data_IF_838124070753
#
_entry.id   IF_838124070753
#
_cell.length_a   1.000
_cell.length_b   1.000
_cell.length_c   1.000
_cell.angle_alpha   90.00
_cell.angle_beta   90.00
_cell.angle_gamma   90.00
#
_symmetry.space_group_name_H-M   'P 1'
#
loop_
_entity.id
_entity.type
_entity.pdbx_description
1 polymer ?
#
# COMPACT_ATOMS: atom_id res chain seq x y z
N UNK A 1 -19.28 -28.37 7.28
CA UNK A 1 -17.81 -27.65 7.86
C UNK A 1 -17.58 -26.96 8.82
N UNK A 2 -16.72 -27.62 9.81
CA UNK A 2 -16.93 -27.32 11.06
C UNK A 2 -15.87 -25.75 10.83
N UNK A 3 -16.98 -24.69 11.50
CA UNK A 3 -16.59 -23.25 11.96
C UNK A 3 -15.26 -23.42 12.49
N UNK A 4 -14.32 -22.41 12.17
CA UNK A 4 -13.14 -21.99 13.27
C UNK A 4 -13.26 -21.35 14.25
N UNK A 5 -13.62 -21.83 15.09
CA UNK A 5 -14.08 -21.72 16.61
C UNK A 5 -12.53 -19.80 16.56
N UNK A 6 -13.39 -18.75 16.67
CA UNK A 6 -12.39 -17.78 16.73
C UNK A 6 -11.90 -17.54 17.88
N UNK A 7 -12.38 -17.96 19.25
CA UNK A 7 -11.99 -17.56 20.43
C UNK A 7 -11.99 -19.20 21.21
N UNK A 8 -10.44 -19.38 21.41
CA UNK A 8 -10.49 -20.65 22.62
C UNK A 8 -10.98 -20.23 24.06
N UNK A 9 -12.36 -20.74 24.42
CA UNK A 9 -12.38 -20.78 25.70
C UNK A 9 -14.09 -20.78 26.42
N UNK A 10 -14.47 -22.38 25.58
CA UNK A 10 -16.51 -22.40 25.89
C UNK A 10 -15.84 -22.55 27.57
N UNK A 11 -15.33 -21.73 28.12
CA UNK A 11 -15.49 -22.11 29.54
C UNK A 11 -14.40 -21.04 30.51
N UNK A 12 -14.44 -19.84 29.85
CA UNK A 12 -13.35 -19.07 30.37
C UNK A 12 -13.80 -18.36 31.55
N UNK A 13 -13.64 -18.25 32.80
CA UNK A 13 -13.50 -16.95 34.13
C UNK A 13 -12.79 -16.01 34.13
N UNK A 14 -11.72 -16.42 32.91
CA UNK A 14 -11.07 -15.18 32.94
C UNK A 14 -11.95 -13.94 32.58
N UNK A 15 -11.85 -12.95 33.35
CA UNK A 15 -12.10 -11.20 33.48
C UNK A 15 -11.98 -11.01 32.13
N UNK A 16 -10.18 -11.14 31.71
CA UNK A 16 -9.52 -10.72 30.42
C UNK A 16 -10.52 -11.27 29.23
N UNK A 17 -11.26 -12.19 29.54
CA UNK A 17 -11.45 -12.83 27.63
C UNK A 17 -12.75 -12.30 27.78
N UNK A 18 -13.55 -12.44 29.13
CA UNK A 18 -15.33 -12.17 28.89
C UNK A 18 -15.57 -10.34 28.66
N UNK A 19 -14.22 -9.34 28.89
CA UNK A 19 -14.01 -7.91 28.46
C UNK A 19 -14.35 -7.86 26.84
N UNK A 20 -13.43 -9.00 26.48
CA UNK A 20 -13.03 -8.97 24.96
C UNK A 20 -13.98 -9.20 24.50
N UNK A 21 -14.92 -10.25 24.77
CA UNK A 21 -16.21 -11.05 23.87
C UNK A 21 -17.51 -10.01 23.92
N UNK A 22 -17.57 -9.17 25.22
CA UNK A 22 -18.61 -8.46 25.51
C UNK A 22 -17.83 -7.00 24.66
N UNK A 23 -16.90 -6.54 24.90
CA UNK A 23 -16.34 -5.72 23.38
C UNK A 23 -16.61 -6.00 21.96
N UNK A 24 -16.32 -7.32 21.53
CA UNK A 24 -16.47 -7.52 19.95
C UNK A 24 -18.04 -7.76 20.11
N UNK A 25 -18.88 -8.42 20.72
CA UNK A 25 -20.39 -8.29 20.73
C UNK A 25 -20.83 -6.50 20.69
N UNK A 26 -20.34 -5.53 21.22
CA UNK A 26 -20.81 -4.37 20.80
C UNK A 26 -20.09 -3.72 19.86
N UNK A 27 -19.08 -4.28 19.39
CA UNK A 27 -18.74 -3.63 18.34
C UNK A 27 -19.42 -3.97 16.89
N UNK A 28 -19.64 -5.74 16.94
CA UNK A 28 -20.19 -5.89 16.05
C UNK A 28 -21.81 -6.19 15.73
N UNK A 29 -22.24 -6.06 16.86
CA UNK A 29 -23.89 -5.67 17.01
C UNK A 29 -24.28 -4.51 15.94
N UNK A 30 -25.35 -4.96 15.19
CA UNK A 30 -25.70 -4.75 13.93
C UNK A 30 -26.41 -3.06 13.96
N UNK A 31 -26.64 -2.62 15.63
CA UNK A 31 -27.37 -0.90 15.78
C UNK A 31 -26.39 0.32 15.88
N UNK A 32 -25.05 0.14 15.12
CA UNK A 32 -24.11 1.00 15.13
C UNK A 32 -23.59 0.91 12.95
N UNK A 33 -24.48 0.06 12.85
CA UNK A 33 -23.72 -0.02 11.14
C UNK A 33 -24.03 0.78 10.20
N UNK A 34 -23.45 1.42 9.78
CA UNK A 34 -24.00 2.43 8.57
C UNK A 34 -23.43 1.86 7.28
N UNK A 35 -24.46 1.06 6.36
CA UNK A 35 -24.37 0.71 4.91
C UNK A 35 -23.65 1.94 4.10
N UNK A 36 -23.70 2.74 4.12
CA UNK A 36 -23.35 4.23 3.52
C UNK A 36 -22.27 4.63 3.51
N UNK A 37 -21.35 4.15 4.97
CA UNK A 37 -19.83 4.47 5.25
C UNK A 37 -19.40 3.28 5.38
N UNK A 38 -19.51 1.80 5.53
CA UNK A 38 -18.81 0.89 5.70
C UNK A 38 -19.76 0.04 4.87
N UNK A 39 -20.53 0.09 3.61
CA UNK A 39 -21.22 -1.20 2.97
C UNK A 39 -19.82 -1.61 1.76
N UNK A 40 -20.50 -2.66 1.12
CA UNK A 40 -19.49 -4.16 0.71
C UNK A 40 -18.55 -2.67 -0.90
N UNK A 41 -19.86 -1.83 -1.08
CA UNK A 41 -19.07 -1.27 -2.64
C UNK A 41 -18.31 -0.45 -1.89
N UNK A 42 -18.10 0.29 -0.48
CA UNK A 42 -17.06 1.41 -0.02
C UNK A 42 -15.82 0.35 0.26
N UNK A 43 -16.17 -0.85 0.30
CA UNK A 43 -14.65 -1.81 0.84
C UNK A 43 -13.83 -1.80 -0.35
N UNK A 44 -14.99 -2.81 -1.59
CA UNK A 44 -14.28 -2.78 -2.54
C UNK A 44 -14.06 -1.60 -3.11
N UNK A 45 -14.60 -0.73 -3.42
CA UNK A 45 -13.68 0.55 -3.98
C UNK A 45 -12.97 1.16 -3.32
N UNK A 46 -12.56 1.11 -1.87
CA UNK A 46 -11.48 1.48 -1.22
C UNK A 46 -10.21 0.34 -1.91
N UNK A 47 -10.74 -0.50 -1.49
CA UNK A 47 -9.57 -1.65 -1.82
C UNK A 47 -9.09 -1.42 -3.13
N UNK A 48 -9.80 -1.43 -4.99
CA UNK A 48 -9.46 -1.40 -5.68
C UNK A 48 -8.74 -0.10 -6.12
N UNK A 49 -9.10 1.18 -5.39
CA UNK A 49 -8.79 2.47 -5.32
C UNK A 49 -7.34 2.43 -5.26
N UNK A 50 -7.28 1.46 -3.96
CA UNK A 50 -5.64 1.19 -3.39
C UNK A 50 -4.58 0.94 -3.82
N UNK A 51 -5.15 -0.38 -4.19
CA UNK A 51 -4.58 -1.25 -5.55
C UNK A 51 -4.38 -0.38 -7.20
N UNK A 52 -4.70 0.37 -7.76
CA UNK A 52 -4.76 1.32 -8.93
C UNK A 52 -4.10 2.12 -8.89
N UNK A 53 -3.87 2.89 -7.53
CA UNK A 53 -2.87 4.13 -7.44
C UNK A 53 -1.65 3.44 -6.89
N UNK A 54 -1.34 2.25 -6.43
CA UNK A 54 0.08 1.74 -6.38
C UNK A 54 0.73 1.40 -7.19
N UNK A 55 -0.80 0.66 -8.41
CA UNK A 55 0.05 0.70 -9.79
C UNK A 55 0.55 1.93 -10.77
N UNK A 56 -0.21 3.26 -10.31
CA UNK A 56 0.01 3.88 -11.15
C UNK A 56 1.51 5.13 -10.22
N UNK A 57 1.34 4.60 -9.30
CA UNK A 57 2.76 5.55 -8.47
C UNK A 57 3.63 4.48 -8.66
N UNK A 58 3.75 3.21 -9.10
CA UNK A 58 4.78 2.35 -9.46
C UNK A 58 5.45 2.51 -11.28
N UNK A 59 4.29 2.91 -11.84
CA UNK A 59 4.20 2.32 -13.52
C UNK A 59 3.79 3.64 -14.57
N UNK A 60 2.99 4.32 -13.65
CA UNK A 60 2.66 5.16 -14.52
C UNK A 60 4.25 6.34 -14.64
N UNK A 61 4.45 7.12 -16.06
CA UNK A 61 5.70 7.53 -16.61
C UNK A 61 5.11 9.60 -16.20
N UNK A 62 4.37 9.62 -16.22
CA UNK A 62 3.45 10.94 -15.71
C UNK A 62 2.47 11.22 -14.39
N UNK A 63 3.07 12.01 -13.75
CA UNK A 63 1.95 12.64 -12.80
C UNK A 63 2.10 11.52 -11.44
N UNK A 64 3.10 11.00 -10.65
CA UNK A 64 2.77 10.50 -9.54
C UNK A 64 2.61 11.30 -8.17
N UNK A 65 2.35 12.78 -8.71
CA UNK A 65 2.28 13.55 -7.56
C UNK A 65 0.46 13.63 -7.53
N UNK A 66 -0.02 13.14 -8.47
CA UNK A 66 -1.36 13.39 -8.26
C UNK A 66 -1.69 12.17 -7.89
N UNK A 67 -1.66 10.76 -8.30
CA UNK A 67 -1.91 9.85 -7.57
C UNK A 67 -1.60 9.34 -5.95
N UNK A 68 -0.23 10.14 -5.70
CA UNK A 68 -0.48 10.64 -4.01
C UNK A 68 -1.15 11.28 -3.56
N UNK A 69 -1.37 12.71 -4.12
CA UNK A 69 -2.61 13.06 -4.01
C UNK A 69 -3.94 13.28 -3.68
N UNK A 70 -4.45 12.06 -3.91
CA UNK A 70 -5.23 11.32 -4.44
C UNK A 70 -5.63 10.40 -2.98
N UNK A 71 -4.34 9.95 -2.47
CA UNK A 71 -4.22 8.88 -2.02
C UNK A 71 -4.20 9.91 -0.30
N UNK A 72 -3.39 11.01 0.05
CA UNK A 72 -3.45 11.83 1.21
C UNK A 72 -5.14 12.30 1.23
N UNK A 73 -5.43 12.90 0.10
CA UNK A 73 -6.78 13.27 0.30
C UNK A 73 -7.93 12.44 0.99
N UNK A 74 -7.76 10.98 0.05
CA UNK A 74 -8.88 10.50 0.88
C UNK A 74 -8.30 9.87 2.38
N UNK A 75 -7.09 9.25 2.72
CA UNK A 75 -7.14 9.07 4.10
C UNK A 75 -7.34 10.18 4.91
N UNK A 76 -6.82 11.55 4.32
CA UNK A 76 -7.32 13.07 5.33
C UNK A 76 -8.65 12.94 5.19
N UNK A 77 -9.97 12.81 4.36
CA UNK A 77 -11.01 13.16 4.11
C UNK A 77 -11.78 12.28 5.40
N UNK A 78 -10.94 10.98 4.91
CA UNK A 78 -11.92 9.51 6.07
C UNK A 78 -11.54 9.96 7.58
N UNK A 79 -10.13 10.78 7.86
CA UNK A 79 -9.89 10.59 9.37
C UNK A 79 -10.93 12.60 9.75
N UNK A 80 -10.83 13.33 8.77
CA UNK A 80 -11.18 14.67 9.38
C UNK A 80 -13.00 14.20 9.46
N UNK A 81 -13.26 13.69 8.45
CA UNK A 81 -14.57 13.24 8.33
C UNK A 81 -15.38 12.10 9.67
N UNK A 82 -14.47 11.09 10.43
CA UNK A 82 -14.34 10.48 11.39
C UNK A 82 -14.48 11.38 12.76
N UNK A 83 -13.25 12.39 12.75
CA UNK A 83 -13.62 13.22 14.19
C UNK A 83 -14.11 14.27 14.51
N UNK A 84 -14.83 14.60 12.80
CA UNK A 84 -16.21 15.49 13.05
C UNK A 84 -17.35 14.75 13.18
N UNK A 85 -17.69 13.51 12.95
CA UNK A 85 -18.51 12.69 13.31
C UNK A 85 -18.38 12.39 15.03
N UNK A 86 -17.45 12.29 15.45
CA UNK A 86 -17.45 11.60 16.81
C UNK A 86 -17.35 12.80 17.43
N UNK A 87 -17.07 14.03 17.33
CA UNK A 87 -17.69 14.84 18.04
C UNK A 87 -18.61 15.77 17.96
N UNK A 88 -19.31 15.12 17.06
CA UNK A 88 -21.15 15.22 16.83
C UNK A 88 -21.88 14.04 17.32
N UNK A 89 -20.69 13.49 18.35
CA UNK A 89 -21.48 11.81 19.02
C UNK A 89 -22.50 11.49 17.69
N UNK A 90 -22.00 10.92 16.45
CA UNK A 90 -22.55 10.88 15.47
C UNK A 90 -22.39 9.58 15.12
N UNK A 91 -20.57 9.15 15.03
CA UNK A 91 -19.87 8.27 14.95
C UNK A 91 -19.78 7.06 15.77
N UNK A 92 -20.29 5.62 14.90
CA UNK A 92 -20.22 4.49 16.31
C UNK A 92 -18.92 3.78 16.15
N UNK A 93 -19.03 2.80 17.26
CA UNK A 93 -17.04 2.57 17.40
C UNK A 93 -17.01 1.72 16.01
N UNK A 94 -17.73 0.31 15.66
CA UNK A 94 -17.51 0.16 14.24
C UNK A 94 -17.32 0.84 13.09
N UNK A 95 -17.46 1.92 12.90
CA UNK A 95 -17.11 3.18 12.12
C UNK A 95 -16.45 3.86 12.20
N UNK A 96 -15.73 3.71 12.96
CA UNK A 96 -14.36 4.63 13.87
C UNK A 96 -13.83 3.66 13.42
N UNK A 97 -13.20 1.99 14.15
CA UNK A 97 -12.78 1.19 13.30
C UNK A 97 -12.62 0.83 12.18
N UNK A 98 -13.35 1.20 11.39
CA UNK A 98 -13.32 0.73 9.91
C UNK A 98 -13.05 2.07 9.37
N UNK A 99 -12.67 3.39 9.56
CA UNK A 99 -12.57 4.78 9.08
C UNK A 99 -10.82 4.26 8.99
N UNK A 100 -10.67 4.07 10.70
CA UNK A 100 -8.67 3.51 10.77
C UNK A 100 -8.49 2.46 9.44
N UNK A 101 -8.66 1.46 9.97
CA UNK A 101 -8.16 0.14 8.88
C UNK A 101 -8.14 0.82 7.48
N UNK A 102 -9.48 1.49 7.14
CA UNK A 102 -9.23 2.22 5.70
C UNK A 102 -8.18 2.54 5.76
N UNK A 103 -7.22 3.54 6.10
CA UNK A 103 -6.52 4.46 6.34
C UNK A 103 -5.33 3.81 6.25
N UNK A 104 -5.10 3.05 6.84
CA UNK A 104 -4.07 2.02 7.04
C UNK A 104 -3.80 1.47 6.26
N UNK A 105 -4.00 1.48 4.82
CA UNK A 105 -3.66 0.94 3.77
C UNK A 105 -2.30 0.57 3.28
N UNK A 106 -1.73 -0.33 2.71
CA UNK A 106 -0.20 -0.88 2.52
C UNK A 106 0.36 0.39 1.63
N UNK A 107 -0.31 1.00 0.87
CA UNK A 107 0.28 2.07 0.15
C UNK A 107 0.80 3.38 1.12
N UNK A 108 -0.75 3.76 2.06
CA UNK A 108 -0.41 4.48 2.92
C UNK A 108 1.11 4.15 4.11
N UNK A 109 0.85 3.12 4.54
CA UNK A 109 2.27 2.50 5.18
C UNK A 109 3.62 3.02 4.41
N UNK A 110 3.38 2.63 2.59
CA UNK A 110 4.66 2.53 1.89
C UNK A 110 5.17 4.20 2.04
N UNK A 111 3.95 5.57 1.40
CA UNK A 111 4.36 6.58 1.38
C UNK A 111 4.67 6.93 3.13
N UNK A 112 4.66 6.56 4.13
CA UNK A 112 4.96 6.82 5.71
C UNK A 112 6.45 6.27 5.58
N UNK A 113 6.63 5.22 4.80
CA UNK A 113 8.23 4.23 5.16
C UNK A 113 9.04 5.38 4.27
N UNK A 114 8.93 5.74 3.09
CA UNK A 114 9.26 6.87 2.08
C UNK A 114 9.81 7.94 3.01
N UNK A 115 8.64 8.54 3.43
CA UNK A 115 8.67 9.94 4.27
C UNK A 115 9.28 10.13 5.42
N UNK A 116 9.74 8.94 6.25
CA UNK A 116 10.72 8.76 7.11
C UNK A 116 11.59 8.39 6.66
N UNK A 117 12.18 7.92 5.31
CA UNK A 117 13.54 7.76 4.73
C UNK A 117 14.01 9.39 4.28
N UNK A 118 13.01 9.98 4.38
CA UNK A 118 13.21 11.77 3.38
C UNK A 118 13.65 12.25 4.41
N UNK A 119 12.97 12.17 5.68
CA UNK A 119 13.18 13.07 6.89
C UNK A 119 14.82 12.29 7.74
N UNK A 120 15.23 11.47 7.16
CA UNK A 120 16.26 11.13 7.70
C UNK A 120 17.51 11.07 6.64
N UNK A 121 17.50 11.84 5.73
CA UNK A 121 18.52 12.46 4.34
C UNK A 121 18.44 11.09 3.56
N UNK A 122 17.87 10.33 3.20
CA UNK A 122 18.08 9.47 2.35
C UNK A 122 17.30 8.83 1.44
N UNK A 123 17.62 8.46 0.14
CA UNK A 123 17.39 8.96 -1.26
C UNK A 123 15.74 7.73 -0.86
N UNK A 124 15.22 7.61 -2.01
CA UNK A 124 13.47 6.85 -2.11
C UNK A 124 13.20 6.92 -3.72
N UNK A 125 13.22 5.89 -3.91
CA UNK A 125 12.56 5.81 -5.28
C UNK A 125 11.17 6.59 -5.66
N UNK A 126 10.64 7.08 -4.29
CA UNK A 126 9.18 7.74 -4.55
C UNK A 126 9.49 8.83 -4.63
N UNK A 127 10.28 9.48 -3.54
CA UNK A 127 10.79 11.14 -3.50
C UNK A 127 11.33 11.97 -4.39
N UNK A 128 12.14 10.80 -5.10
CA UNK A 128 13.10 10.64 -6.34
C UNK A 128 12.03 11.33 -7.31
N UNK A 129 10.89 10.76 -7.70
CA UNK A 129 10.08 10.79 -8.83
C UNK A 129 8.95 12.26 -8.30
N UNK A 130 8.89 12.26 -7.26
CA UNK A 130 7.89 13.36 -6.87
C UNK A 130 8.69 14.71 -6.87
N UNK A 131 9.88 15.31 -7.14
CA UNK A 131 10.76 16.10 -7.20
C UNK A 131 10.75 16.93 -5.85
N UNK A 132 11.15 16.22 -4.79
CA UNK A 132 11.44 16.40 -3.58
C UNK A 132 10.22 17.33 -3.03
N UNK A 133 9.01 17.39 -3.13
CA UNK A 133 8.63 18.36 -2.63
C UNK A 133 7.94 17.98 -0.91
N UNK A 134 8.65 18.70 -0.13
CA UNK A 134 8.65 18.60 1.24
C UNK A 134 7.12 18.56 1.97
N UNK A 135 6.20 19.41 1.22
CA UNK A 135 4.97 19.11 1.81
C UNK A 135 4.47 17.80 1.84
N UNK A 136 4.38 16.81 0.98
CA UNK A 136 4.28 15.36 1.15
C UNK A 136 4.49 14.52 1.85
N UNK A 137 6.10 14.81 2.27
CA UNK A 137 6.34 13.86 3.62
C UNK A 137 5.98 14.50 5.06
N UNK A 138 5.78 16.12 5.13
CA UNK A 138 4.81 16.32 6.17
C UNK A 138 3.90 15.90 6.50
N UNK A 139 2.86 15.99 5.33
CA UNK A 139 1.41 15.27 5.36
C UNK A 139 1.22 13.76 6.01
N UNK A 140 2.43 13.16 4.83
CA UNK A 140 2.56 11.49 5.81
C UNK A 140 2.68 11.37 6.58
N UNK A 141 3.60 12.19 7.25
CA UNK A 141 4.54 11.74 8.98
C UNK A 141 2.83 12.45 10.15
N UNK A 142 2.68 13.48 9.43
CA UNK A 142 1.27 13.60 10.63
C UNK A 142 -0.35 12.61 10.16
N UNK A 143 0.13 11.41 9.01
CA UNK A 143 -1.07 10.36 9.48
C UNK A 143 -0.66 9.87 10.80
N UNK A 144 0.52 9.40 11.54
CA UNK A 144 0.98 8.68 12.49
C UNK A 144 -0.10 9.81 13.18
N UNK A 145 0.02 10.36 14.24
CA UNK A 145 -0.24 11.10 15.30
C UNK A 145 -1.87 11.02 15.10
N UNK A 146 -2.62 11.30 13.94
CA UNK A 146 -3.82 11.31 13.82
C UNK A 146 -4.31 9.52 14.06
N UNK A 147 -3.42 8.63 13.97
CA UNK A 147 -4.37 7.37 13.60
C UNK A 147 -3.82 6.87 15.28
N UNK A 148 -2.79 7.32 15.87
CA UNK A 148 -3.14 7.36 17.25
C UNK A 148 -3.75 7.63 18.13
N UNK A 149 -4.20 9.11 17.96
CA UNK A 149 -5.19 9.87 18.42
C UNK A 149 -6.50 9.33 18.23
N UNK A 150 -6.90 8.55 16.70
CA UNK A 150 -8.04 7.62 16.44
C UNK A 150 -8.29 6.67 17.09
N UNK A 151 -7.24 5.73 17.38
CA UNK A 151 -7.03 4.60 17.65
C UNK A 151 -7.46 4.54 19.31
N UNK A 152 -6.78 5.70 20.27
CA UNK A 152 -6.93 5.99 21.73
C UNK A 152 -8.46 6.34 21.94
N UNK A 153 -9.13 7.40 21.17
CA UNK A 153 -10.58 7.44 21.18
C UNK A 153 -11.20 6.29 21.37
N UNK A 154 -11.03 5.73 19.96
CA UNK A 154 -12.02 4.32 20.11
C UNK A 154 -11.98 3.42 21.07
N UNK A 155 -11.24 3.34 22.19
CA UNK A 155 -10.75 2.53 23.17
C UNK A 155 -11.06 3.51 24.30
N UNK A 156 -10.50 4.14 24.87
CA UNK A 156 -10.67 5.15 26.19
C UNK A 156 -11.57 6.34 26.37
N UNK A 157 -12.69 6.65 25.13
CA UNK A 157 -13.52 7.47 25.14
C UNK A 157 -15.08 7.33 25.20
N UNK A 158 -15.94 7.72 25.72
CA UNK A 158 -17.42 7.68 25.48
C UNK A 158 -17.98 8.84 24.89
N UNK A 159 -17.31 8.76 23.41
CA UNK A 159 -17.85 10.40 22.82
C UNK A 159 -18.15 9.20 21.46
N UNK A 160 -18.80 7.61 21.28
CA UNK A 160 -19.49 7.45 20.35
C UNK A 160 -20.85 7.27 21.25
N UNK A 161 -21.81 7.20 19.76
CA UNK A 161 -23.12 6.92 19.62
C UNK A 161 -23.57 5.48 20.69
N UNK A 162 -23.04 4.62 20.49
CA UNK A 162 -23.11 3.94 21.28
C UNK A 162 -22.26 2.98 22.49
N UNK A 163 -22.25 3.13 23.26
CA UNK A 163 -21.53 3.00 24.30
C UNK A 163 -21.26 1.47 24.82
N UNK A 164 -20.10 0.76 24.89
CA UNK A 164 -19.25 -0.04 24.79
C UNK A 164 -18.93 -0.24 25.95
N UNK A 165 -18.97 -1.69 26.80
CA UNK A 165 -18.17 -1.83 27.68
C UNK A 165 -16.58 -1.40 27.69
N UNK A 166 -16.24 -0.63 28.99
CA UNK A 166 -15.02 0.01 28.95
C UNK A 166 -14.04 -1.47 28.61
N UNK A 167 -12.88 -1.66 28.28
CA UNK A 167 -11.32 -2.42 28.12
C UNK A 167 -10.30 -1.96 28.72
N UNK A 168 -10.36 -3.17 29.68
CA UNK A 168 -8.61 -2.51 30.00
C UNK A 168 -7.32 -2.94 28.83
N UNK A 169 -5.67 -1.93 28.83
CA UNK A 169 -5.63 -2.38 28.28
C UNK A 169 -4.46 -4.34 28.19
N UNK A 170 -4.71 -4.74 28.68
CA UNK A 170 -4.94 -6.39 28.54
C UNK A 170 -5.69 -6.98 27.47
N UNK A 171 -6.97 -6.52 27.61
CA UNK A 171 -8.52 -7.20 26.81
C UNK A 171 -8.35 -6.02 25.66
N UNK A 172 -7.39 -4.88 25.35
CA UNK A 172 -7.40 -4.50 24.26
C UNK A 172 -6.78 -4.92 23.58
N UNK A 173 -5.37 -5.48 24.15
CA UNK A 173 -4.22 -6.18 23.41
C UNK A 173 -4.63 -7.60 22.70
N UNK A 174 -5.65 -8.24 23.44
CA UNK A 174 -6.02 -9.39 22.83
C UNK A 174 -7.15 -9.46 22.10
N UNK A 175 -7.97 -8.46 22.05
CA UNK A 175 -8.81 -8.13 21.04
C UNK A 175 -8.11 -7.47 19.51
N UNK A 176 -7.01 -6.89 20.19
CA UNK A 176 -6.23 -6.46 18.74
C UNK A 176 -5.27 -7.06 17.90
N UNK A 177 -4.83 -8.62 18.98
CA UNK A 177 -4.28 -9.78 18.72
C UNK A 177 -5.06 -10.74 17.69
N UNK A 178 -6.47 -10.41 18.11
CA UNK A 178 -7.66 -12.02 17.58
C UNK A 178 -8.19 -10.76 16.13
N UNK A 179 -8.33 -9.85 16.06
CA UNK A 179 -8.51 -9.14 14.89
C UNK A 179 -7.72 -9.31 14.04
N UNK A 180 -6.19 -9.13 14.31
CA UNK A 180 -4.31 -9.45 13.71
C UNK A 180 -5.16 -10.90 12.91
N UNK A 181 -4.68 -11.61 13.78
CA UNK A 181 -5.19 -13.46 13.95
C UNK A 181 -6.37 -13.26 12.74
N UNK A 182 -7.44 -13.32 12.73
CA UNK A 182 -8.44 -13.18 11.74
C UNK A 182 -8.68 -12.64 10.55
N UNK A 183 -7.82 -11.14 10.61
CA UNK A 183 -7.19 -10.92 9.37
C UNK A 183 -6.27 -12.31 8.53
N UNK A 184 -5.30 -12.44 8.85
CA UNK A 184 -4.50 -13.59 8.76
C UNK A 184 -5.11 -14.52 8.18
N UNK A 185 -5.92 -15.43 8.29
CA UNK A 185 -6.56 -16.66 8.54
C UNK A 185 -6.80 -16.65 6.71
N UNK A 186 -7.68 -15.58 6.21
CA UNK A 186 -7.13 -15.82 4.65
C UNK A 186 -6.09 -15.62 3.65
N UNK A 187 -5.01 -15.20 4.63
CA UNK A 187 -4.10 -15.33 3.63
C UNK A 187 -2.97 -15.87 4.36
N UNK A 188 -3.59 -17.31 5.43
CA UNK A 188 -2.53 -18.11 6.10
C UNK A 188 -1.75 -19.22 4.90
N UNK A 189 -2.55 -19.67 3.92
CA UNK A 189 -1.54 -20.29 2.89
C UNK A 189 -0.88 -20.01 2.16
N UNK A 190 -1.45 -18.11 2.39
CA UNK A 190 -0.18 -17.18 1.07
C UNK A 190 1.01 -16.75 1.99
N UNK A 191 0.84 -16.65 3.20
CA UNK A 191 1.71 -16.20 4.25
C UNK A 191 2.35 -17.59 4.42
N UNK A 192 2.15 -18.86 4.89
CA UNK A 192 2.90 -19.93 4.81
C UNK A 192 3.93 -20.23 3.64
N UNK A 193 3.19 -20.12 2.42
CA UNK A 193 4.22 -20.23 0.65
C UNK A 193 5.30 -19.69 0.89
N UNK A 194 4.87 -18.02 1.04
CA UNK A 194 6.18 -17.33 0.94
C UNK A 194 7.04 -17.53 2.04
N UNK A 195 6.29 -17.81 3.60
CA UNK A 195 7.90 -18.20 4.49
C UNK A 195 8.32 -19.39 4.21
N UNK A 196 7.80 -20.47 4.04
CA UNK A 196 8.71 -21.72 3.24
C UNK A 196 9.72 -21.49 1.66
N UNK A 197 8.88 -21.01 0.91
CA UNK A 197 9.54 -20.36 -0.33
C UNK A 197 11.44 -19.73 0.46
N UNK A 198 10.37 -18.32 1.01
CA UNK A 198 11.91 -17.40 1.92
C UNK A 198 12.80 -18.27 2.75
N UNK A 199 12.91 -19.46 3.41
CA UNK A 199 13.32 -20.20 4.44
C UNK A 199 14.31 -21.12 2.76
N UNK A 200 13.23 -21.46 1.60
CA UNK A 200 14.16 -22.65 0.76
C UNK A 200 15.28 -21.72 0.10
N UNK A 201 14.65 -20.60 -0.40
CA UNK A 201 15.69 -19.68 -0.77
C UNK A 201 16.85 -19.28 -0.29
N UNK A 202 16.39 -18.68 0.81
CA UNK A 202 17.88 -18.27 2.01
C UNK A 202 18.68 -19.62 2.42
N UNK A 203 17.80 -21.26 2.36
CA UNK A 203 19.11 -22.00 2.28
C UNK A 203 19.88 -22.09 0.79
N UNK A 204 19.19 -22.06 -0.42
CA UNK A 204 20.06 -22.37 -1.17
C UNK A 204 20.77 -21.14 -1.64
N UNK A 205 20.41 -19.43 -1.35
CA UNK A 205 21.36 -18.65 -1.48
C UNK A 205 22.41 -18.42 -0.41
N UNK A 206 22.36 -19.29 0.58
CA UNK A 206 23.19 -19.29 1.71
C UNK A 206 24.56 -18.87 1.65
N UNK A 207 25.01 -19.35 0.51
CA UNK A 207 26.82 -19.11 0.17
C UNK A 207 26.38 -17.23 -0.66
N UNK A 208 25.52 -16.69 -1.18
CA UNK A 208 25.57 -15.45 -1.92
C UNK A 208 25.32 -14.78 -0.79
N UNK A 209 24.75 -15.04 0.08
CA UNK A 209 23.94 -14.23 0.89
C UNK A 209 25.04 -13.54 1.73
N UNK A 210 25.89 -15.18 2.30
CA UNK A 210 26.88 -14.60 3.42
C UNK A 210 28.17 -14.13 2.86
N UNK A 211 28.24 -13.49 1.21
CA UNK A 211 28.95 -13.25 0.25
C UNK A 211 28.43 -11.43 0.43
N UNK A 212 27.51 -11.37 0.13
CA UNK A 212 26.61 -9.68 0.45
C UNK A 212 26.50 -9.46 1.81
N UNK A 213 26.08 -10.21 2.99
CA UNK A 213 26.18 -9.72 4.66
C UNK A 213 28.21 -9.33 4.38
N UNK A 214 29.27 -10.02 3.98
CA UNK A 214 30.56 -9.79 4.35
C UNK A 214 30.36 -8.17 3.63
N UNK A 215 30.13 -7.75 2.30
CA UNK A 215 30.16 -6.77 1.80
C UNK A 215 29.57 -5.76 2.38
N UNK A 216 28.02 -5.74 2.66
CA UNK A 216 27.24 -4.86 3.68
C UNK A 216 28.42 -4.29 5.22
N UNK A 217 28.61 -5.35 5.52
CA UNK A 217 29.65 -4.94 6.97
C UNK A 217 30.71 -4.29 6.62
N UNK A 218 31.15 -4.78 5.47
CA UNK A 218 32.76 -3.74 5.35
C UNK A 218 31.97 -2.25 4.77
N UNK A 219 31.06 -2.27 4.38
CA UNK A 219 30.21 -0.71 4.42
C UNK A 219 29.80 -0.07 5.36
N UNK A 220 29.53 -0.98 6.88
CA UNK A 220 29.16 -0.10 7.89
C UNK A 220 30.28 0.46 8.30
N UNK A 221 29.33 1.55 8.90
CA UNK A 221 30.39 2.26 10.05
C UNK A 221 30.39 2.41 11.01
N UNK A 222 31.29 1.92 11.95
CA UNK A 222 31.50 1.66 13.11
C UNK A 222 31.55 2.67 14.25
N UNK A 223 30.69 2.68 15.24
CA UNK A 223 30.85 3.94 16.60
C UNK A 223 32.00 3.42 17.05
N UNK A 224 33.05 4.58 17.23
CA UNK A 224 34.78 3.69 17.90
C UNK A 224 34.53 3.83 19.49
N UNK A 225 33.24 4.52 20.63
CA UNK A 225 33.04 4.13 21.61
C UNK A 225 32.06 3.03 21.99
N UNK A 226 31.36 2.44 20.93
CA UNK A 226 30.16 1.62 21.82
C UNK A 226 30.23 0.43 20.73
N UNK A 227 31.08 -0.23 20.39
CA UNK A 227 31.16 -1.14 19.37
C UNK A 227 30.92 -2.63 19.21
N UNK A 228 30.60 -2.63 21.08
CA UNK A 228 29.82 -4.27 21.63
C UNK A 228 28.53 -3.91 21.06
N UNK A 229 27.70 -2.89 21.91
CA UNK A 229 25.76 -2.57 22.11
C UNK A 229 25.64 -2.84 20.20
N UNK A 230 26.97 -1.59 19.22
CA UNK A 230 26.41 -2.02 17.78
C UNK A 230 25.93 -3.39 17.03
N UNK A 231 27.41 -3.87 17.30
CA UNK A 231 27.63 -5.21 16.72
C UNK A 231 26.79 -5.74 16.36
N UNK A 232 25.57 -6.28 17.61
CA UNK A 232 24.33 -7.42 17.36
C UNK A 232 22.80 -6.39 16.37
N UNK A 233 22.72 -5.63 16.19
CA UNK A 233 21.97 -4.81 15.39
C UNK A 233 22.94 -4.16 14.20
N UNK A 234 23.59 -4.26 13.82
CA UNK A 234 24.57 -4.05 12.58
C UNK A 234 24.64 -5.43 11.93
N UNK A 235 24.78 -6.31 12.09
CA UNK A 235 24.73 -7.23 12.41
C UNK A 235 23.63 -8.08 11.64
N UNK A 236 22.69 -8.02 12.47
CA UNK A 236 21.11 -8.41 11.95
C UNK A 236 20.38 -7.20 10.71
N UNK A 237 20.97 -6.50 10.44
CA UNK A 237 20.70 -4.95 9.44
C UNK A 237 21.12 -5.40 8.37
N UNK A 238 22.91 -5.78 8.50
CA UNK A 238 23.43 -5.84 7.20
C UNK A 238 22.81 -7.89 7.01
N UNK A 239 22.36 -8.40 7.72
CA UNK A 239 21.77 -9.60 7.43
C UNK A 239 21.00 -9.94 7.01
N UNK A 240 19.89 -8.77 7.18
CA UNK A 240 18.38 -8.86 6.84
C UNK A 240 18.88 -8.28 5.56
N UNK A 241 19.36 -6.96 5.15
CA UNK A 241 19.80 -6.20 3.75
C UNK A 241 20.66 -7.61 2.63
N UNK A 242 21.34 -7.78 3.27
CA UNK A 242 22.04 -9.18 2.52
C UNK A 242 21.14 -10.52 1.88
N UNK A 243 20.11 -10.59 2.98
CA UNK A 243 19.03 -11.56 2.25
C UNK A 243 17.70 -10.83 1.18
N UNK A 244 18.00 -9.81 1.72
CA UNK A 244 16.39 -9.12 0.99
C UNK A 244 17.43 -8.77 -0.31
N UNK A 245 18.62 -8.38 -0.29
CA UNK A 245 19.15 -7.81 -1.76
C UNK A 245 19.14 -8.98 -2.83
N UNK A 246 19.94 -10.45 -2.14
CA UNK A 246 19.88 -11.51 -2.81
C UNK A 246 18.82 -12.20 -3.57
N UNK A 247 17.59 -12.25 -2.50
CA UNK A 247 16.29 -13.23 -3.23
C UNK A 247 15.31 -12.02 -3.41
N UNK A 248 15.25 -10.59 -3.36
CA UNK A 248 14.30 -9.80 -4.36
C UNK A 248 15.47 -9.71 -5.63
N UNK A 249 16.30 -9.58 -5.79
CA UNK A 249 17.34 -9.24 -7.18
C UNK A 249 17.40 -10.46 -8.23
N UNK A 250 17.39 -11.52 -7.23
CA UNK A 250 17.33 -13.15 -8.02
C UNK A 250 15.78 -13.35 -8.53
N UNK A 251 14.80 -13.00 -7.70
CA UNK A 251 13.58 -13.52 -7.67
C UNK A 251 12.15 -12.51 -7.32
N UNK A 252 12.57 -11.51 -8.64
CA UNK A 252 11.75 -10.18 -7.98
C UNK A 252 9.78 -11.30 -8.21
N UNK A 253 9.56 -12.05 -8.52
CA UNK A 253 8.06 -12.42 -8.61
C UNK A 253 7.86 -12.65 -6.94
N UNK A 254 8.96 -13.02 -6.09
CA UNK A 254 8.71 -13.33 -4.70
C UNK A 254 8.24 -11.95 -3.90
N UNK A 255 8.71 -10.57 -4.60
CA UNK A 255 8.27 -9.17 -3.90
C UNK A 255 6.47 -9.00 -4.67
N UNK A 256 6.13 -9.36 -5.88
CA UNK A 256 4.82 -9.59 -6.24
C UNK A 256 4.66 -9.93 -5.28
N UNK A 257 4.52 -11.14 -5.54
CA UNK A 257 3.66 -12.17 -3.88
C UNK A 257 3.69 -11.64 -2.75
N UNK A 258 4.33 -10.85 -2.46
CA UNK A 258 4.66 -10.42 -1.08
C UNK A 258 3.70 -9.27 -1.22
N UNK A 259 3.68 -8.59 -2.01
CA UNK A 259 2.86 -7.31 -2.28
C UNK A 259 1.25 -7.78 -2.43
N UNK A 260 1.27 -8.79 -3.10
CA UNK A 260 -0.17 -9.69 -3.14
C UNK A 260 -0.67 -10.04 -1.80
N UNK A 261 0.37 -10.55 -1.01
CA UNK A 261 -0.36 -11.20 0.25
C UNK A 261 -0.51 -9.78 1.17
N UNK A 262 0.46 -8.88 1.15
CA UNK A 262 0.05 -7.70 2.06
C UNK A 262 -1.58 -7.18 1.77
N UNK A 263 -1.89 -6.59 0.33
CA UNK A 263 -3.22 -6.61 -0.02
C UNK A 263 -4.22 -7.44 0.59
N UNK A 264 -4.04 -8.90 0.27
CA UNK A 264 -5.35 -9.81 0.94
C UNK A 264 -5.25 -9.78 1.99
N UNK A 265 -4.19 -9.33 2.93
CA UNK A 265 -4.31 -9.49 4.42
C UNK A 265 -5.35 -7.94 4.67
N UNK A 266 -4.82 -7.05 4.00
CA UNK A 266 -5.68 -5.89 4.65
C UNK A 266 -7.11 -5.93 3.76
N UNK A 267 -7.33 -6.14 3.01
CA UNK A 267 -8.25 -6.88 1.90
C UNK A 267 -9.20 -7.77 2.98
N UNK A 268 -8.57 -8.69 3.93
CA UNK A 268 -9.66 -8.99 4.75
C UNK A 268 -9.80 -8.63 6.46
N UNK A 269 -8.73 -7.58 6.38
CA UNK A 269 -8.81 -6.64 7.82
C UNK A 269 -10.34 -5.82 7.25
N UNK A 270 -10.36 -5.27 5.96
CA UNK A 270 -11.75 -4.73 5.53
C UNK A 270 -12.46 -5.28 5.46
N UNK A 271 -12.85 -6.74 5.39
CA UNK A 271 -14.25 -7.47 5.73
C UNK A 271 -14.18 -7.73 7.21
N UNK A 272 -13.66 -7.76 8.06
CA UNK A 272 -13.89 -7.97 9.19
C UNK A 272 -15.12 -7.58 9.72
N UNK A 273 -15.24 -6.26 9.05
CA UNK A 273 -16.37 -5.14 9.96
C UNK A 273 -17.54 -5.03 9.07
N UNK A 274 -17.57 -5.81 8.09
CA UNK A 274 -19.25 -6.04 6.96
C UNK A 274 -20.20 -5.89 7.31
N UNK A 275 -21.06 -4.74 6.89
CA UNK A 275 -22.63 -5.00 7.31
C UNK A 275 -23.12 -5.95 7.03
N UNK A 276 -23.00 -6.79 5.92
CA UNK A 276 -23.77 -7.90 5.58
C UNK A 276 -23.55 -9.25 6.76
N UNK A 277 -22.05 -8.91 7.13
CA UNK A 277 -21.85 -9.74 8.57
C UNK A 277 -22.78 -9.59 9.59
N UNK A 278 -24.43 -9.00 9.35
CA UNK A 278 -25.30 -9.10 10.02
C UNK A 278 -25.85 -10.06 9.78
N UNK A 279 -26.10 -11.20 8.55
CA UNK A 279 -26.25 -12.84 8.25
C UNK A 279 -25.33 -13.75 8.89
N UNK A 280 -24.15 -13.05 8.64
CA UNK A 280 -22.62 -13.98 9.18
C UNK A 280 -22.45 -13.89 10.95
N UNK A 281 -22.64 -12.64 11.39
CA UNK A 281 -22.30 -12.68 13.11
C UNK A 281 -23.60 -13.05 13.35
N UNK A 282 -24.91 -12.82 13.25
CA UNK A 282 -26.22 -13.43 13.28
C UNK A 282 -25.88 -15.38 13.26
N UNK A 283 -25.46 -15.43 12.25
CA UNK A 283 -24.87 -16.93 12.30
C UNK A 283 -24.24 -17.98 13.01
N UNK A 284 -22.96 -16.43 13.69
CA UNK A 284 -22.02 -16.87 14.35
C UNK A 284 -23.02 -16.91 15.84
N UNK A 285 -23.40 -16.05 15.87
CA UNK A 285 -24.04 -15.78 17.05
C UNK A 285 -24.91 -16.15 17.54
N UNK A 286 -25.70 -16.73 16.61
CA UNK A 286 -26.80 -17.77 16.38
C UNK A 286 -26.41 -19.25 16.77
N UNK A 287 -25.31 -19.42 16.47
CA UNK A 287 -24.55 -20.71 16.76
C UNK A 287 -24.17 -20.30 17.51
N UNK A 288 -23.39 -19.76 18.36
CA UNK A 288 -22.99 -19.43 20.70
C UNK A 288 -24.16 -19.46 21.22
N UNK A 289 -25.45 -19.13 20.75
CA UNK A 289 -26.50 -18.47 22.07
C UNK A 289 -27.36 -20.02 21.21
N UNK A 290 -27.70 -20.57 20.25
CA UNK A 290 -28.07 -22.23 20.30
C UNK A 290 -27.02 -23.55 20.92
N UNK A 291 -25.63 -23.25 20.97
CA UNK A 291 -24.78 -23.96 21.76
C UNK A 291 -25.04 -23.68 23.44
N UNK A 292 -25.88 -22.52 23.47
CA UNK A 292 -25.82 -21.87 25.06
C UNK A 292 -26.70 -22.32 25.38
N UNK A 293 -27.77 -23.01 24.70
CA UNK A 293 -29.34 -23.30 24.72
C UNK A 293 -30.60 -21.90 25.06
N UNK A 294 -30.12 -20.73 24.13
CA UNK A 294 -30.74 -19.30 24.47
C UNK A 294 -31.54 -19.81 23.04
N UNK A 295 -32.91 -19.52 22.90
CA UNK A 295 -33.39 -19.10 21.81
C UNK A 295 -33.26 -18.41 21.05
N UNK A 296 -32.89 -18.80 19.84
CA UNK A 296 -32.54 -17.94 18.74
C UNK A 296 -33.49 -17.25 17.54
N UNK A 297 -34.64 -16.14 17.12
CA UNK A 297 -34.89 -15.51 16.46
C UNK A 297 -34.39 -15.39 15.09
N UNK A 298 -34.60 -15.46 13.92
CA UNK A 298 -34.26 -15.35 12.88
C UNK A 298 -33.92 -14.03 12.09
N UNK A 299 -32.63 -13.79 11.34
CA UNK A 299 -32.20 -12.46 11.12
C UNK A 299 -32.69 -11.67 10.44
N UNK A 300 -33.27 -10.33 11.10
CA UNK A 300 -34.04 -9.64 9.94
C UNK A 300 -33.05 -8.23 10.17
N UNK A 301 -32.95 -7.71 8.93
CA UNK A 301 -31.86 -6.68 8.28
C UNK A 301 -32.38 -5.54 9.39
N UNK A 302 -31.12 -4.77 9.50
CA UNK A 302 -31.29 -3.40 10.19
C UNK A 302 -32.72 -2.37 9.59
N UNK A 303 -33.63 -1.67 10.24
CA UNK A 303 -34.65 -0.84 9.37
C UNK A 303 -34.43 -0.47 8.68
N UNK A 304 -34.04 0.08 7.24
CA UNK A 304 -33.54 0.90 6.30
C UNK A 304 -32.53 0.09 5.51
N UNK A 305 -31.88 -0.87 5.84
CA UNK A 305 -30.53 -1.22 5.35
C UNK A 305 -31.16 -1.49 3.88
N UNK A 306 -30.29 -0.60 2.80
CA UNK A 306 -30.25 -0.78 0.81
C UNK A 306 -29.09 -0.86 0.61
N UNK A 307 -28.93 -2.26 -0.14
CA UNK A 307 -27.40 -2.50 -0.23
C UNK A 307 -27.28 -1.70 -1.48
N UNK A 308 -27.83 -1.00 -2.01
CA UNK A 308 -27.70 -0.27 -3.18
C UNK A 308 -27.76 1.11 -2.82
N UNK A 309 -27.83 1.69 -1.53
CA UNK A 309 -28.08 3.12 -0.94
C UNK A 309 -27.27 3.67 -1.87
N UNK A 310 -27.55 4.93 -2.11
CA UNK A 310 -26.82 6.45 -2.53
C UNK A 310 -25.36 6.57 -2.42
N UNK A 311 -25.01 6.09 -0.82
CA UNK A 311 -23.50 6.12 -0.70
C UNK A 311 -22.70 5.04 -1.02
N UNK A 312 -23.21 3.47 -1.49
CA UNK A 312 -22.75 2.69 -1.99
C UNK A 312 -22.80 3.17 -3.74
N UNK A 313 -23.24 3.57 -3.80
CA UNK A 313 -23.35 3.96 -5.52
C UNK A 313 -22.35 4.76 -5.98
N UNK A 314 -22.17 6.34 -4.95
CA UNK A 314 -21.38 7.46 -4.80
C UNK A 314 -19.99 6.45 -4.89
N UNK A 315 -19.63 5.57 -4.07
CA UNK A 315 -18.05 4.96 -3.27
C UNK A 315 -18.05 4.54 -4.65
N UNK A 316 -18.85 3.49 -5.42
CA UNK A 316 -18.52 2.55 -6.80
C UNK A 316 -18.04 3.56 -7.79
N UNK A 317 -18.32 4.94 -7.25
CA UNK A 317 -18.43 5.83 -8.84
C UNK A 317 -16.54 6.35 -8.34
N UNK A 318 -16.39 6.37 -7.61
CA UNK A 318 -15.01 6.33 -6.97
C UNK A 318 -14.01 5.83 -7.40
N UNK A 319 -14.06 4.17 -7.76
CA UNK A 319 -12.88 3.60 -8.30
C UNK A 319 -12.89 3.95 -9.87
N UNK A 320 -13.82 4.70 -10.73
CA UNK A 320 -13.82 4.57 -11.36
C UNK A 320 -12.44 5.20 -12.27
N UNK A 321 -12.16 6.34 -11.96
CA UNK A 321 -11.18 7.53 -12.52
C UNK A 321 -9.82 6.57 -12.20
N UNK A 322 -9.46 6.08 -10.93
CA UNK A 322 -8.53 5.23 -11.09
C UNK A 322 -8.31 4.21 -12.08
N UNK A 323 -9.28 3.68 -12.05
CA UNK A 323 -9.31 2.09 -12.86
C UNK A 323 -9.05 2.55 -14.29
N UNK A 324 -9.95 4.03 -14.59
CA UNK A 324 -9.56 4.44 -15.87
C UNK A 324 -8.10 4.59 -16.24
N UNK A 325 -7.48 5.27 -15.28
CA UNK A 325 -6.34 5.66 -15.70
C UNK A 325 -5.21 4.18 -15.79
N UNK A 326 -5.33 3.36 -15.08
CA UNK A 326 -4.80 1.97 -14.86
C UNK A 326 -5.26 1.78 -16.35
N UNK A 327 -6.10 1.32 -16.93
CA UNK A 327 -6.51 0.58 -18.21
C UNK A 327 -6.11 1.42 -19.10
N UNK A 328 -5.70 2.99 -19.34
CA UNK A 328 -5.15 4.01 -20.39
C UNK A 328 -3.73 3.61 -20.47
N UNK A 329 -3.18 3.33 -18.96
CA UNK A 329 -1.85 2.84 -18.79
C UNK A 329 -1.76 1.12 -19.28
N UNK A 330 -2.62 0.49 -18.90
CA UNK A 330 -2.16 -0.63 -19.44
C UNK A 330 -2.09 -0.72 -21.24
N UNK A 331 -3.26 0.14 -21.94
CA UNK A 331 -3.54 0.20 -22.86
C UNK A 331 -2.30 0.90 -24.07
N UNK A 332 -1.53 1.90 -23.38
CA UNK A 332 -0.35 2.54 -24.11
C UNK A 332 0.70 1.90 -23.70
N UNK A 333 0.77 1.33 -22.61
CA UNK A 333 1.97 0.23 -22.41
C UNK A 333 1.94 -1.35 -22.84
N UNK A 334 0.79 -1.76 -23.62
CA UNK A 334 0.33 -3.03 -24.03
C UNK A 334 0.93 -4.11 -24.51
N UNK A 335 2.19 -3.67 -25.26
CA UNK A 335 3.38 -4.34 -25.91
C UNK A 335 4.65 -4.70 -24.06
N UNK A 336 5.27 -3.98 -23.96
CA UNK A 336 5.85 -4.07 -22.43
C UNK A 336 5.06 -4.88 -21.37
N UNK A 337 3.87 -4.50 -21.47
CA UNK A 337 2.83 -5.74 -20.51
C UNK A 337 2.88 -6.95 -20.93
N UNK A 338 2.29 -7.08 -22.23
CA UNK A 338 2.27 -8.09 -22.61
C UNK A 338 3.87 -8.84 -23.06
N UNK A 339 4.68 -8.55 -22.96
CA UNK A 339 6.07 -9.04 -22.89
C UNK A 339 6.65 -9.42 -21.82
N UNK A 340 6.50 -8.25 -20.48
CA UNK A 340 6.13 -8.94 -19.25
C UNK A 340 5.63 -10.34 -18.42
N UNK A 341 4.29 -10.17 -19.24
CA UNK A 341 3.64 -11.30 -19.10
C UNK A 341 3.87 -12.35 -19.22
N UNK A 342 4.00 -12.84 -20.62
CA UNK A 342 4.84 -13.61 -21.18
C UNK A 342 5.98 -14.17 -20.60
N UNK A 343 7.07 -13.13 -20.28
CA UNK A 343 8.34 -13.33 -19.77
C UNK A 343 8.34 -14.24 -17.98
N UNK A 344 7.02 -13.70 -17.46
CA UNK A 344 6.65 -13.80 -16.22
C UNK A 344 6.62 -15.17 -15.62
N UNK A 345 5.78 -16.59 -16.85
CA UNK A 345 6.07 -17.64 -16.09
C UNK A 345 7.10 -17.95 -16.06
N UNK A 346 7.94 -17.68 -17.21
CA UNK A 346 9.99 -18.25 -17.62
C UNK A 346 10.26 -17.90 -16.37
N UNK A 347 10.40 -16.57 -15.74
CA UNK A 347 11.38 -16.12 -14.74
C UNK A 347 10.32 -17.24 -12.77
N UNK A 348 9.34 -17.26 -13.01
CA UNK A 348 8.59 -18.20 -11.75
C UNK A 348 9.21 -19.39 -11.99
N UNK A 349 9.07 -20.13 -13.19
CA UNK A 349 9.31 -21.39 -13.47
C UNK A 349 11.07 -21.31 -13.35
N UNK A 350 11.93 -20.57 -13.56
CA UNK A 350 13.02 -20.58 -12.99
C UNK A 350 13.80 -20.59 -11.83
N UNK A 351 12.69 -19.97 -10.77
CA UNK A 351 12.78 -19.86 -9.69
C UNK A 351 12.42 -21.06 -8.60
N UNK A 352 11.50 -21.63 -9.50
CA UNK A 352 10.95 -23.32 -9.22
C UNK A 352 11.88 -24.02 -9.29
N UNK A 353 12.50 -24.04 -10.91
CA UNK A 353 13.69 -25.37 -10.77
C UNK A 353 14.92 -24.71 -9.76
N UNK A 354 15.12 -23.73 -9.61
CA UNK A 354 16.74 -23.69 -8.43
C UNK A 354 15.79 -23.97 -7.45
N UNK A 355 15.04 -23.77 -6.84
CA UNK A 355 14.26 -23.90 -5.44
C UNK A 355 14.95 -26.01 -5.28
N UNK A 356 14.15 -26.45 -6.43
CA UNK A 356 14.35 -27.85 -6.42
C UNK A 356 15.71 -28.61 -6.91
N UNK A 357 16.74 -28.25 -7.79
CA UNK A 357 17.61 -28.48 -8.32
C UNK A 357 19.27 -27.76 -8.28
N UNK A 358 18.73 -26.52 -7.57
CA UNK A 358 20.15 -25.78 -7.49
C UNK A 358 20.88 -24.93 -9.13
N UNK A 359 19.95 -25.90 -10.20
CA UNK A 359 20.52 -25.11 -11.34
C UNK A 359 20.22 -23.95 -11.94
N UNK A 360 20.49 -23.27 -12.61
CA UNK A 360 20.15 -22.13 -12.95
C UNK A 360 20.16 -20.87 -11.44
N UNK A 361 21.28 -20.89 -11.19
CA UNK A 361 21.19 -19.59 -10.15
C UNK A 361 21.25 -18.34 -10.40
N UNK A 362 20.02 -17.56 -10.79
CA UNK A 362 19.95 -16.02 -11.10
C UNK A 362 20.81 -15.26 -10.54
N UNK A 363 21.52 -15.37 -9.55
CA UNK A 363 22.46 -14.05 -8.90
C UNK A 363 23.83 -14.41 -9.55
N UNK A 364 24.20 -15.24 -10.15
CA UNK A 364 25.37 -15.11 -10.72
C UNK A 364 25.26 -14.11 -12.04
N UNK A 365 24.07 -14.22 -12.57
CA UNK A 365 23.72 -13.08 -13.75
C UNK A 365 23.98 -11.34 -13.35
N UNK A 366 23.02 -11.66 -12.09
CA UNK A 366 22.73 -10.13 -11.32
C UNK A 366 24.32 -10.00 -11.06
N UNK A 367 25.17 -10.18 -10.65
CA UNK A 367 26.71 -9.85 -10.56
C UNK A 367 27.40 -10.27 -11.47
N UNK A 368 27.35 -10.79 -12.84
CA UNK A 368 27.97 -10.11 -13.93
C UNK A 368 27.28 -9.04 -14.64
N UNK A 369 25.82 -8.92 -14.61
CA UNK A 369 25.74 -7.14 -15.08
C UNK A 369 25.93 -6.16 -14.05
N UNK A 370 26.36 -6.38 -12.67
CA UNK A 370 26.33 -5.53 -11.62
C UNK A 370 28.57 -4.97 -11.80
N UNK A 371 28.79 -6.17 -12.12
CA UNK A 371 30.46 -5.67 -12.93
C UNK A 371 30.26 -5.08 -14.10
N UNK A 372 29.81 -4.94 -14.93
CA UNK A 372 29.31 -4.21 -16.20
C UNK A 372 28.80 -2.93 -15.74
N UNK A 373 28.16 -2.88 -15.08
CA UNK A 373 27.61 -1.16 -14.72
C UNK A 373 28.78 -0.47 -13.29
N UNK A 374 29.06 -1.42 -12.65
CA UNK A 374 30.62 -0.53 -11.53
C UNK A 374 31.16 -0.34 -12.66
N UNK A 375 31.84 -0.29 -14.15
CA UNK A 375 32.07 0.27 -14.78
C UNK A 375 31.91 1.35 -15.34
N UNK A 376 30.09 1.80 -15.66
CA UNK A 376 30.20 2.76 -15.90
C UNK A 376 28.79 3.73 -14.94
N UNK A 377 29.68 4.23 -13.80
CA UNK A 377 28.33 4.94 -13.05
C UNK A 377 27.93 4.67 -11.50
N UNK A 378 27.80 4.85 -11.31
CA UNK A 378 27.41 4.92 -9.47
C UNK A 378 25.84 5.12 -9.31
N UNK A 379 24.69 4.56 -9.47
CA UNK A 379 23.33 5.23 -8.94
C UNK A 379 22.56 4.17 -9.09
N UNK A 380 22.59 2.87 -9.27
CA UNK A 380 21.85 1.59 -9.34
C UNK A 380 21.08 1.24 -7.83
N UNK A 381 21.11 1.89 -7.02
CA UNK A 381 19.92 1.61 -5.54
C UNK A 381 18.83 1.99 -5.63
N UNK A 382 17.91 1.72 -6.23
CA UNK A 382 16.24 1.54 -5.76
C UNK A 382 15.53 0.95 -7.00
N UNK A 383 15.70 1.19 -8.24
CA UNK A 383 14.80 0.16 -9.15
C UNK A 383 15.52 -0.89 -9.29
N UNK A 384 14.49 -2.24 -8.71
CA UNK A 384 14.86 -3.84 -9.68
C UNK A 384 13.53 -2.85 -10.82
N UNK A 385 14.04 -2.93 -12.06
CA UNK A 385 13.41 -3.34 -13.22
C UNK A 385 12.58 -4.81 -13.01
N UNK A 386 11.29 -4.57 -12.36
CA UNK A 386 10.26 -5.90 -13.14
C UNK A 386 10.27 -6.12 -14.79
N UNK A 387 10.95 -4.94 -15.82
CA UNK A 387 10.82 -5.42 -16.59
C UNK A 387 12.67 -5.56 -17.15
N UNK A 388 12.49 -6.77 -16.99
CA UNK A 388 13.80 -7.99 -17.37
C UNK A 388 12.95 -8.61 -18.71
N UNK A 389 12.82 -7.56 -19.79
CA UNK A 389 13.07 -8.49 -21.45
C UNK A 389 14.04 -7.74 -22.15
N UNK A 390 15.22 -7.76 -22.11
CA UNK A 390 16.44 -7.25 -23.01
C UNK A 390 15.57 -8.24 -24.79
N UNK A 391 15.14 -7.57 -25.50
CA UNK A 391 15.90 -7.65 -27.25
C UNK A 391 15.92 -5.93 -27.07
N UNK A 392 16.83 -5.68 -27.61
CA UNK A 392 17.27 -4.80 -28.35
C UNK A 392 18.33 -3.12 -27.63
N UNK A 393 19.16 -3.75 -27.52
CA UNK A 393 20.23 -3.02 -27.28
C UNK A 393 22.02 -4.26 -28.09
N UNK A 394 21.52 -4.18 -29.57
CA UNK A 394 22.45 -5.09 -30.23
C UNK A 394 23.02 -4.29 -31.52
N UNK A 395 22.72 -2.84 -31.07
CA UNK A 395 23.06 -1.52 -32.56
C UNK A 395 24.06 -0.36 -31.88
N UNK A 396 24.87 -0.47 -31.45
CA UNK A 396 25.99 0.66 -31.07
C UNK A 396 27.26 -0.34 -30.98
N UNK A 397 28.04 -0.64 -32.05
CA UNK A 397 29.48 -1.20 -32.06
C UNK A 397 29.69 -0.93 -33.11
N UNK A 398 29.87 0.34 -33.85
CA UNK A 398 30.95 0.47 -34.97
C UNK A 398 31.41 1.95 -34.94
N UNK A 399 32.09 2.64 -34.44
CA UNK A 399 33.08 3.84 -34.89
C UNK A 399 33.90 4.16 -33.38
N UNK A 400 34.80 3.99 -33.54
CA UNK A 400 36.13 3.63 -33.13
C UNK A 400 37.01 4.51 -34.14
N UNK A 401 37.24 5.63 -34.37
CA UNK A 401 38.46 6.21 -34.67
C UNK A 401 37.97 8.29 -34.76
N UNK A 402 38.71 8.65 -33.87
CA UNK A 402 40.20 9.86 -34.27
C UNK A 402 39.35 10.93 -35.06
N UNK A 403 40.05 11.96 -34.29
CA UNK A 403 40.28 13.50 -34.68
C UNK A 403 39.56 14.66 -33.87
N UNK A 404 39.92 15.51 -33.33
CA UNK A 404 39.95 17.55 -32.35
C UNK A 404 40.08 18.01 -33.98
N UNK A 405 38.91 18.90 -34.28
CA UNK A 405 39.29 20.28 -33.96
C UNK A 405 37.73 21.27 -34.57
N UNK A 406 38.04 22.16 -33.74
CA UNK A 406 37.48 23.48 -34.13
C UNK A 406 35.86 23.94 -35.23
N UNK A 407 35.61 24.61 -33.95
CA UNK A 407 34.74 26.19 -34.30
C UNK A 407 34.22 26.18 -35.35
N UNK A 408 33.31 27.53 -35.53
CA UNK A 408 32.55 28.56 -36.33
C UNK A 408 31.48 28.29 -37.30
N UNK A 409 30.40 28.88 -36.70
CA UNK A 409 29.47 29.54 -37.41
C UNK A 409 28.04 28.80 -38.30
N UNK A 410 26.77 28.74 -38.16
CA UNK A 410 25.61 29.97 -38.24
C UNK A 410 25.67 30.28 -39.89
N UNK A 411 24.82 29.05 -40.70
CA UNK A 411 23.55 29.98 -41.08
C UNK A 411 22.63 28.84 -41.94
N UNK A 412 21.17 29.26 -42.00
CA UNK A 412 19.88 28.95 -42.26
C UNK A 412 20.02 28.33 -43.72
N UNK A 413 19.02 27.40 -43.77
CA UNK A 413 18.06 27.27 -44.85
C UNK A 413 17.00 26.18 -44.32
N UNK A 414 15.66 26.45 -43.92
CA UNK A 414 14.63 26.51 -44.46
C UNK A 414 13.78 25.31 -45.43
N UNK A 415 13.22 24.29 -44.56
CA UNK A 415 11.50 24.79 -44.29
C UNK A 415 10.92 23.92 -45.09
N UNK A 416 8.87 23.69 -45.27
CA UNK A 416 8.70 22.94 -44.64
C UNK A 416 7.57 21.97 -45.06
N UNK A 417 6.98 20.63 -44.10
CA UNK A 417 6.05 20.11 -44.87
C UNK A 417 4.56 19.25 -43.79
N UNK A 418 3.65 20.44 -43.74
CA UNK A 418 2.56 19.88 -43.22
C UNK A 418 1.70 20.36 -42.06
N UNK A 419 1.21 21.33 -41.01
CA UNK A 419 0.51 21.45 -40.37
C UNK A 419 -1.11 22.24 -40.89
N UNK A 420 -2.23 21.47 -40.46
CA UNK A 420 -3.48 22.73 -40.09
C UNK A 420 -4.35 21.49 -40.99
N UNK A 421 -5.90 21.07 -39.98
CA UNK A 421 -7.11 22.11 -40.23
C UNK A 421 -7.97 21.46 -39.17
N UNK A 422 -8.56 22.21 -38.31
CA UNK A 422 -9.42 22.67 -38.39
C UNK A 422 -10.06 24.09 -37.07
N UNK A 423 -9.78 25.66 -37.41
CA UNK A 423 -10.82 26.19 -36.49
C UNK A 423 -12.23 26.60 -37.30
N UNK A 424 -13.01 26.96 -36.74
CA UNK A 424 -14.23 27.88 -37.34
C UNK A 424 -14.50 28.55 -36.39
N UNK A 425 -14.49 29.88 -36.52
CA UNK A 425 -14.27 31.47 -36.16
C UNK A 425 -15.95 31.72 -36.07
N UNK A 426 -16.31 32.91 -35.26
CA UNK A 426 -16.99 33.86 -35.93
C UNK A 426 -16.83 35.22 -34.67
N UNK A 427 -16.79 36.29 -35.66
CA UNK A 427 -16.56 37.51 -35.21
C UNK A 427 -17.54 38.37 -34.39
N UNK A 428 -17.68 39.72 -33.74
CA UNK A 428 -17.17 40.55 -34.43
C UNK A 428 -17.49 41.85 -33.18
N UNK A 429 -16.63 42.68 -32.78
CA UNK A 429 -16.78 44.23 -32.34
C UNK A 429 -17.26 44.70 -30.82
N UNK A 430 -16.13 45.57 -30.38
CA UNK A 430 -16.10 46.35 -29.57
C UNK A 430 -16.38 46.82 -28.50
N UNK A 431 -15.95 48.18 -27.75
CA UNK A 431 -15.62 47.37 -26.11
C UNK A 431 -16.37 48.77 -25.17
N UNK A 432 -16.35 48.68 -24.04
CA UNK A 432 -17.10 50.02 -23.07
C UNK A 432 -15.58 49.54 -21.46
N UNK A 433 -15.00 50.58 -20.68
CA UNK A 433 -15.02 50.47 -20.00
C UNK A 433 -15.38 50.39 -18.86
N UNK A 434 -14.98 49.99 -17.71
CA UNK A 434 -15.05 50.57 -16.22
C UNK A 434 -14.23 49.82 -15.55
N UNK A 435 -13.57 49.93 -14.61
CA UNK A 435 -13.16 50.61 -13.24
C UNK A 435 -13.81 49.91 -12.46
N UNK A 436 -13.06 49.12 -11.28
CA UNK A 436 -12.21 49.44 -10.25
C UNK A 436 -12.92 49.51 -8.84
N UNK A 437 -12.37 48.38 -7.80
CA UNK A 437 -11.88 48.44 -6.55
C UNK A 437 -11.52 47.27 -6.38
N UNK A 438 -10.18 47.64 -5.55
CA UNK A 438 -9.56 46.58 -5.06
C UNK A 438 -9.24 47.67 -3.52
N UNK A 439 -9.12 47.02 -2.37
CA UNK A 439 -9.03 47.48 -1.53
C UNK A 439 -7.88 46.30 -0.02
N UNK A 440 -6.64 46.86 -0.43
CA UNK A 440 -5.64 46.55 0.93
C UNK A 440 -4.91 47.47 0.90
N UNK A 441 -4.96 48.67 2.02
CA UNK A 441 -4.04 49.40 2.80
C UNK A 441 -4.28 50.54 3.73
N UNK A 442 -4.89 51.01 4.92
CA UNK A 442 -3.49 50.58 5.70
C UNK A 442 -3.71 51.30 7.41
N UNK A 443 -3.56 51.10 8.68
CA UNK A 443 -3.51 52.18 9.47
C UNK A 443 -4.22 53.24 9.94
N UNK A 444 -4.62 53.01 10.82
CA UNK A 444 -4.44 53.94 12.37
C UNK A 444 -4.24 53.34 13.58
#
# INVERSE_FOLDING_TARGET
MSNPQLFPGENSTDPTVLDVEGYALCVFSAEGQNPDMQGYAVRLSNFIVNVCLALLIRYSEEDVAESVSVLLLQVYTLLVCAFVSLIRKQLSIADAHFALTSTVSPLALYLLYASVRKALRKSSYLFRRLDDHGTYSTLSLLMIPMWIIMNLLIYFTDLFSNTCPPITFASWMLFEGGAVITSFIFAFVFTGLIVLTWIFYSLRHFRDIRGEYRRHKKKAQHWKRFTWLQWLPLSLKSFILAQWDVITKSHPWILTLSICTTYVIWGSSLILYVTDLGEFYYDLISGIQSENGIAVSPYTPPPGYDPLGYGQLLAAAVAFPPLWQVLGMIWGSRTKLLAWIKGYPASLWNGIVFIFTGHRNPWEKVLARRVDDETYSESLYDSVPLTGTDEDVKTVKRASSFVTQEKFDTDTLSNPAWRSTTSLDYSTAHPTSTTLYDPYHSTL
#
